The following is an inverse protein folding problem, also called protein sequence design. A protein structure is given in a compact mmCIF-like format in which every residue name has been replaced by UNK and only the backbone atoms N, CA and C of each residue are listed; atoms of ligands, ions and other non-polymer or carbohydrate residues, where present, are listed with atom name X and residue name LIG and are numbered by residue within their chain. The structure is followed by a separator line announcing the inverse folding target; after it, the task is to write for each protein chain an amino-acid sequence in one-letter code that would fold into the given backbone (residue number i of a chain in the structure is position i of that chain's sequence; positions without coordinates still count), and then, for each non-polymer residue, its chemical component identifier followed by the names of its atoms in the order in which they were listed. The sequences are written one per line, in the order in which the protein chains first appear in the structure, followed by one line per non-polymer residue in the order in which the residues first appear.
data_IF_039533634178
#
_entry.id   IF_039533634178
#
_cell.length_a   1.000
_cell.length_b   1.000
_cell.length_c   1.000
_cell.angle_alpha   90.00
_cell.angle_beta   90.00
_cell.angle_gamma   90.00
#
_symmetry.space_group_name_H-M   'P 1'
#
loop_
_entity.id
_entity.type
_entity.pdbx_description
1 polymer ?
#
# COMPACT_ATOMS: atom_id res chain seq x y z
N UNK A 1 27.32 -13.64 -5.58
CA UNK A 1 27.40 -14.65 -7.33
C UNK A 1 26.04 -13.99 -7.74
N UNK A 2 26.22 -13.11 -8.53
CA UNK A 2 25.13 -12.54 -9.30
C UNK A 2 24.54 -13.98 -10.13
N UNK A 3 23.27 -14.11 -9.66
CA UNK A 3 22.14 -14.87 -10.49
C UNK A 3 21.33 -13.91 -11.50
N UNK A 4 21.78 -13.45 -12.21
CA UNK A 4 20.93 -12.84 -13.24
C UNK A 4 20.10 -13.90 -13.94
N UNK A 5 18.77 -13.64 -13.27
CA UNK A 5 17.54 -14.34 -13.41
C UNK A 5 16.94 -14.29 -15.01
N UNK A 6 16.63 -15.59 -15.30
CA UNK A 6 15.95 -16.20 -16.75
C UNK A 6 14.98 -14.94 -17.27
N UNK A 7 15.28 -14.23 -18.18
CA UNK A 7 14.44 -13.00 -18.82
C UNK A 7 13.15 -13.24 -18.58
N UNK A 8 12.62 -14.16 -18.95
CA UNK A 8 11.00 -14.66 -18.66
C UNK A 8 10.44 -14.93 -16.90
N UNK A 9 11.56 -15.21 -16.40
CA UNK A 9 11.12 -14.80 -14.76
C UNK A 9 11.42 -13.30 -14.20
N UNK A 10 12.08 -12.55 -14.78
CA UNK A 10 12.47 -11.26 -14.22
C UNK A 10 11.17 -10.34 -15.02
N UNK A 11 10.51 -10.67 -16.22
CA UNK A 11 9.12 -10.39 -16.81
C UNK A 11 7.99 -10.26 -16.39
N UNK A 12 7.62 -11.93 -15.62
CA UNK A 12 7.01 -12.22 -14.79
C UNK A 12 6.56 -11.95 -13.45
N UNK A 13 8.03 -11.94 -12.71
CA UNK A 13 7.86 -11.02 -11.38
C UNK A 13 7.62 -9.59 -11.87
N UNK A 14 7.84 -8.68 -12.70
CA UNK A 14 8.08 -7.48 -12.51
C UNK A 14 6.14 -7.22 -12.78
N UNK A 15 5.34 -8.38 -13.66
CA UNK A 15 4.18 -8.05 -14.09
C UNK A 15 3.16 -8.79 -12.84
N UNK A 16 3.96 -9.34 -11.97
CA UNK A 16 3.09 -10.20 -10.59
C UNK A 16 3.30 -8.81 -9.63
N UNK A 17 4.22 -7.58 -9.41
CA UNK A 17 4.39 -6.39 -9.00
C UNK A 17 3.85 -5.88 -9.36
N UNK A 18 3.44 -5.25 -10.30
CA UNK A 18 2.43 -4.52 -11.03
C UNK A 18 0.89 -4.88 -10.67
N UNK A 19 0.48 -5.88 -10.78
CA UNK A 19 -0.67 -6.79 -10.05
C UNK A 19 -0.75 -6.40 -8.58
N UNK A 20 0.16 -6.57 -7.79
CA UNK A 20 0.19 -6.55 -6.60
C UNK A 20 0.04 -4.23 -6.32
N UNK A 21 1.06 -3.73 -7.36
CA UNK A 21 0.65 -2.43 -6.90
C UNK A 21 -0.87 -2.15 -7.52
N UNK A 22 -1.03 -2.55 -8.16
CA UNK A 22 -2.68 -1.96 -9.00
C UNK A 22 -3.71 -2.16 -8.17
N UNK A 23 -3.76 -3.76 -7.58
CA UNK A 23 -4.55 -3.90 -6.40
C UNK A 23 -4.80 -3.12 -4.79
N UNK A 24 -3.27 -3.05 -4.91
CA UNK A 24 -3.37 -2.78 -3.11
C UNK A 24 -3.70 -1.15 -3.51
N UNK A 25 -3.50 -0.09 -4.96
CA UNK A 25 -4.05 1.12 -4.96
C UNK A 25 -5.50 0.97 -5.05
N UNK A 26 -5.87 0.10 -5.68
CA UNK A 26 -7.87 0.03 -5.45
C UNK A 26 -8.71 0.04 -4.19
N UNK A 27 -7.70 -0.83 -3.17
CA UNK A 27 -8.44 -0.83 -1.90
C UNK A 27 -7.94 0.41 -1.67
N UNK A 28 -6.52 0.70 -1.64
CA UNK A 28 -6.50 2.41 -0.82
C UNK A 28 -7.39 3.37 -1.72
N UNK A 29 -7.60 3.19 -2.54
CA UNK A 29 -8.34 3.94 -3.61
C UNK A 29 -10.05 4.65 -2.87
N UNK A 30 -10.85 3.35 -2.68
CA UNK A 30 -12.06 3.19 -1.87
C UNK A 30 -12.29 3.73 -0.78
N UNK A 31 -10.73 3.61 -0.13
CA UNK A 31 -10.86 4.06 1.29
C UNK A 31 -10.61 5.29 1.53
N UNK A 32 -10.04 6.05 -0.03
CA UNK A 32 -9.55 7.27 -0.25
C UNK A 32 -11.12 8.47 -0.08
N UNK A 33 -11.94 7.68 -1.17
CA UNK A 33 -13.23 7.69 -1.77
C UNK A 33 -14.09 8.36 -0.60
N UNK A 34 -14.32 6.90 0.34
CA UNK A 34 -14.95 6.61 1.78
C UNK A 34 -14.47 8.20 2.62
N UNK A 35 -13.93 8.41 2.63
CA UNK A 35 -13.11 10.03 3.42
C UNK A 35 -13.59 11.19 2.66
N UNK A 36 -13.74 11.05 1.52
CA UNK A 36 -13.82 12.08 0.66
C UNK A 36 -15.44 12.45 0.60
N UNK A 37 -15.84 11.05 0.42
CA UNK A 37 -17.92 11.14 -0.39
C UNK A 37 -18.69 11.01 0.62
N UNK A 38 -18.08 10.33 2.09
CA UNK A 38 -19.13 9.24 2.61
C UNK A 38 -18.09 9.71 4.56
N UNK A 39 -17.59 10.83 4.35
CA UNK A 39 -16.80 10.78 5.54
C UNK A 39 -17.13 10.65 6.92
N UNK A 40 -18.83 10.65 7.04
CA UNK A 40 -19.49 10.28 8.71
C UNK A 40 -18.91 8.86 9.11
N UNK A 41 -19.08 8.10 7.87
CA UNK A 41 -18.77 6.71 7.94
C UNK A 41 -17.40 6.28 8.24
N UNK A 42 -15.93 7.25 7.63
CA UNK A 42 -14.62 7.26 8.11
C UNK A 42 -14.71 8.44 9.74
N UNK A 43 -15.76 8.94 10.08
CA UNK A 43 -15.55 9.50 11.28
C UNK A 43 -15.15 8.43 12.14
N UNK A 44 -16.77 7.64 12.36
CA UNK A 44 -17.17 6.12 12.94
C UNK A 44 -16.13 5.36 12.84
N UNK A 45 -15.06 5.23 11.82
CA UNK A 45 -14.44 3.95 11.68
C UNK A 45 -12.64 4.95 12.73
N UNK A 46 -12.58 5.78 12.48
CA UNK A 46 -11.69 6.79 13.17
C UNK A 46 -11.81 6.80 14.70
N UNK A 47 -12.80 7.05 15.36
CA UNK A 47 -13.05 6.93 16.07
C UNK A 47 -13.20 5.25 17.10
N UNK A 48 -13.73 4.64 16.03
CA UNK A 48 -13.88 3.19 16.74
C UNK A 48 -12.63 2.68 16.67
N UNK A 49 -11.96 2.89 15.96
CA UNK A 49 -10.12 1.88 15.57
C UNK A 49 -8.87 2.79 16.17
N UNK A 50 -9.37 3.57 16.35
CA UNK A 50 -7.89 4.76 16.34
C UNK A 50 -7.93 5.44 17.65
N UNK A 51 -9.52 6.02 18.03
CA UNK A 51 -9.72 6.76 19.51
C UNK A 51 -10.20 7.93 19.23
N UNK A 52 -9.74 8.46 17.40
CA UNK A 52 -9.77 9.56 17.32
C UNK A 52 -10.87 10.26 16.68
N UNK A 53 -11.30 11.70 17.50
CA UNK A 53 -12.83 12.21 16.81
C UNK A 53 -12.40 13.09 15.86
N UNK A 54 -12.54 12.67 14.46
CA UNK A 54 -12.07 13.98 13.94
C UNK A 54 -13.00 14.74 13.28
N UNK A 55 -12.87 16.09 12.34
CA UNK A 55 -14.02 16.51 11.82
C UNK A 55 -14.37 16.21 10.39
N UNK A 56 -15.22 16.39 10.06
CA UNK A 56 -15.55 16.32 8.36
C UNK A 56 -14.67 16.88 7.30
N UNK A 57 -14.04 17.76 7.81
CA UNK A 57 -13.18 18.43 6.82
C UNK A 57 -11.88 18.21 7.45
N UNK A 58 -11.04 17.59 8.25
CA UNK A 58 -10.25 17.05 8.34
C UNK A 58 -10.26 15.79 7.73
N UNK A 59 -11.33 14.84 7.64
CA UNK A 59 -11.05 13.76 6.74
C UNK A 59 -10.97 14.15 5.09
N UNK A 60 -12.24 15.31 4.95
CA UNK A 60 -11.74 15.11 3.24
C UNK A 60 -10.56 15.85 3.05
N UNK A 61 -9.79 16.26 3.79
CA UNK A 61 -8.61 17.07 3.45
C UNK A 61 -7.80 15.73 3.70
N UNK A 62 -7.76 14.83 4.03
CA UNK A 62 -7.07 13.84 4.55
C UNK A 62 -7.42 12.87 3.39
N UNK A 63 -8.34 12.42 2.85
CA UNK A 63 -8.66 12.17 1.47
C UNK A 63 -8.42 12.15 0.15
N UNK A 64 -8.01 13.45 0.15
CA UNK A 64 -7.41 14.25 -1.05
C UNK A 64 -6.11 14.08 -1.02
N UNK A 65 -5.75 14.07 0.42
CA UNK A 65 -3.92 13.87 0.31
C UNK A 65 -3.54 12.46 -0.09
N UNK A 66 -4.63 11.77 0.65
CA UNK A 66 -4.44 10.04 0.07
C UNK A 66 -4.73 9.95 -1.50
N UNK A 67 -5.80 10.52 -1.64
CA UNK A 67 -5.92 9.90 -3.38
C UNK A 67 -4.59 10.90 -4.00
N UNK A 68 -3.90 11.74 -3.75
CA UNK A 68 -2.77 12.52 -4.39
C UNK A 68 -1.64 11.54 -4.51
N UNK A 69 -1.83 11.29 -2.93
CA UNK A 69 -0.36 9.93 -2.65
C UNK A 69 -0.71 8.59 -3.06
N UNK A 70 -1.77 8.15 -3.72
CA UNK A 70 -2.37 6.74 -4.20
C UNK A 70 -1.86 6.94 -5.16
N UNK A 71 -2.45 8.07 -6.46
CA UNK A 71 -1.74 8.47 -7.63
C UNK A 71 -0.09 7.98 -7.46
N UNK A 72 0.83 8.82 -6.48
CA UNK A 72 2.23 8.54 -6.87
C UNK A 72 2.23 7.23 -6.58
N UNK A 73 1.87 6.39 -5.63
CA UNK A 73 1.91 5.23 -5.96
C UNK A 73 1.54 4.20 -6.50
N UNK A 74 0.29 4.17 -7.54
CA UNK A 74 -0.04 3.49 -8.47
C UNK A 74 0.83 3.70 -9.48
N UNK A 75 1.45 5.37 -9.86
CA UNK A 75 2.46 5.50 -10.92
C UNK A 75 3.41 4.58 -10.72
N UNK A 76 4.32 4.35 -9.68
CA UNK A 76 5.55 3.77 -9.41
C UNK A 76 6.58 4.65 -8.73
N UNK A 77 6.16 6.06 -8.36
CA UNK A 77 7.06 6.91 -8.50
C UNK A 77 7.30 7.14 -6.55
N UNK A 78 8.63 7.32 -6.08
CA UNK A 78 9.18 7.04 -5.09
C UNK A 78 9.25 6.05 -4.68
N UNK A 79 9.24 4.84 -5.10
CA UNK A 79 8.47 3.46 -4.78
C UNK A 79 9.59 3.14 -3.20
N UNK A 80 10.59 3.51 -2.61
CA UNK A 80 10.61 3.24 -1.39
C UNK A 80 10.52 4.25 -0.20
N UNK A 81 9.87 4.99 -0.92
CA UNK A 81 8.96 6.00 0.13
C UNK A 81 7.46 5.76 0.03
N UNK A 82 7.09 5.59 -1.62
CA UNK A 82 5.22 5.27 -1.29
C UNK A 82 5.24 3.70 -0.88
N UNK A 83 5.81 2.94 -1.28
CA UNK A 83 5.87 1.76 -0.76
C UNK A 83 6.02 1.15 0.44
N UNK A 84 6.85 1.40 1.10
CA UNK A 84 6.88 1.47 2.46
C UNK A 84 6.02 2.57 3.17
N UNK A 85 5.16 3.60 2.88
CA UNK A 85 4.00 4.18 3.20
C UNK A 85 2.91 3.14 3.68
N UNK A 86 2.78 2.72 2.31
CA UNK A 86 1.23 2.00 2.01
C UNK A 86 1.51 0.87 2.83
N UNK A 87 3.09 0.19 3.56
CA UNK A 87 2.84 -0.78 4.46
C UNK A 87 2.86 -0.57 5.18
N UNK A 88 3.59 0.53 6.08
CA UNK A 88 3.07 1.01 7.32
C UNK A 88 1.45 1.62 7.43
N UNK A 89 0.57 1.97 6.72
CA UNK A 89 -0.52 2.57 6.65
C UNK A 89 -1.57 1.49 6.77
N UNK A 90 -0.99 0.02 5.96
CA UNK A 90 -2.30 -1.02 5.58
C UNK A 90 -1.81 -1.87 7.78
N UNK A 91 -0.46 -1.95 7.86
CA UNK A 91 -0.04 -2.46 9.15
C UNK A 91 -0.83 -2.00 10.11
N UNK A 92 -0.74 -0.32 10.05
CA UNK A 92 -1.33 -0.11 11.14
C UNK A 92 -3.11 -0.04 11.16
N UNK A 93 -3.55 -0.11 10.12
CA UNK A 93 -5.10 -0.09 9.81
C UNK A 93 -5.01 -2.14 10.38
N UNK A 94 -4.28 -2.61 9.86
CA UNK A 94 -4.16 -4.30 10.00
C UNK A 94 -4.46 -5.09 12.24
N UNK A 95 -2.95 -3.69 12.68
CA UNK A 95 -3.18 -3.94 13.82
C UNK A 95 -4.13 -3.54 15.14
N UNK A 96 -4.31 -2.19 14.43
CA UNK A 96 -5.43 -1.28 15.01
C UNK A 96 -6.93 -2.17 15.11
N UNK A 97 -6.89 -3.11 14.23
CA UNK A 97 -8.49 -3.98 14.07
C UNK A 97 -8.00 -5.39 15.35
N UNK A 98 -7.42 -5.53 16.09
CA UNK A 98 -6.83 -6.68 16.57
C UNK A 98 -7.88 -7.55 17.20
N UNK A 99 -8.64 -6.62 18.12
CA UNK A 99 -9.76 -7.24 18.69
C UNK A 99 -10.81 -8.07 18.04
N UNK A 100 -10.69 -7.72 16.61
CA UNK A 100 -11.89 -8.29 15.45
C UNK A 100 -11.77 -9.15 14.90
N UNK A 101 -9.98 -9.82 14.97
CA UNK A 101 -9.81 -11.13 14.41
C UNK A 101 -10.09 -12.32 16.23
N UNK A 102 -10.20 -11.94 17.09
CA UNK A 102 -10.61 -12.28 18.69
C UNK A 102 -12.11 -13.17 18.00
N UNK A 103 -13.06 -12.45 17.22
CA UNK A 103 -14.65 -12.65 16.97
C UNK A 103 -14.84 -13.17 15.74
N UNK A 104 -13.91 -14.34 14.80
CA UNK A 104 -13.28 -14.26 13.43
C UNK A 104 -15.35 -14.34 12.73
N UNK A 105 -15.95 -15.37 13.43
CA UNK A 105 -16.92 -15.89 12.65
C UNK A 105 -17.79 -14.08 12.22
N UNK A 106 -17.69 -12.92 13.65
CA UNK A 106 -18.89 -11.99 13.21
C UNK A 106 -17.91 -11.06 12.60
N UNK A 107 -16.64 -11.30 11.96
CA UNK A 107 -15.90 -10.38 11.28
C UNK A 107 -15.07 -10.96 10.30
N UNK A 108 -15.70 -11.77 9.89
CA UNK A 108 -14.46 -12.80 8.64
C UNK A 108 -13.54 -12.10 7.83
N UNK A 109 -14.58 -10.79 6.94
CA UNK A 109 -13.78 -10.18 5.89
C UNK A 109 -12.14 -9.28 7.01
N UNK A 110 -12.29 -9.23 7.94
CA UNK A 110 -11.20 -8.65 8.14
C UNK A 110 -9.86 -9.24 8.13
N UNK A 111 -10.17 -10.37 8.32
CA UNK A 111 -8.75 -11.59 7.89
C UNK A 111 -8.41 -11.34 6.17
N UNK A 112 -8.81 -10.85 5.65
CA UNK A 112 -8.67 -10.02 4.25
C UNK A 112 -7.28 -9.69 4.26
N UNK A 113 -7.14 -8.88 5.62
CA UNK A 113 -6.32 -7.36 6.01
C UNK A 113 -4.63 -8.25 5.84
N UNK A 114 -4.39 -10.27 6.08
CA UNK A 114 -3.53 -10.32 6.57
C UNK A 114 -2.41 -11.01 4.72
N UNK A 115 -3.47 -11.25 4.34
CA UNK A 115 -3.01 -11.37 2.92
C UNK A 115 -2.37 -10.03 1.93
N UNK A 116 -3.83 -9.20 2.70
CA UNK A 116 -3.17 -7.78 1.64
C UNK A 116 -2.05 -7.06 2.26
N UNK A 117 -1.37 -7.67 3.83
CA UNK A 117 -0.55 -7.44 4.43
C UNK A 117 0.95 -7.39 3.88
N UNK A 118 0.67 -9.16 3.98
CA UNK A 118 1.79 -9.74 2.79
C UNK A 118 2.55 -9.50 1.95
N UNK A 119 1.01 -8.56 0.99
CA UNK A 119 1.00 -8.07 -0.51
C UNK A 119 1.86 -6.81 -0.40
N UNK A 120 1.87 -6.03 0.74
CA UNK A 120 2.18 -5.00 0.98
C UNK A 120 3.81 -5.11 0.77
N UNK A 121 4.28 -6.05 1.69
CA UNK A 121 5.51 -6.29 2.32
C UNK A 121 5.98 -7.40 1.06
N UNK A 122 5.86 -7.65 0.49
CA UNK A 122 5.95 -8.30 -0.66
C UNK A 122 6.52 -7.67 -1.47
N UNK A 123 5.67 -6.14 -1.72
CA UNK A 123 5.98 -5.31 -3.00
C UNK A 123 7.21 -4.48 -2.43
N UNK A 124 6.89 -4.15 -1.20
CA UNK A 124 8.01 -3.34 -0.50
C UNK A 124 9.72 -4.15 -0.63
N UNK A 125 9.56 -5.23 -0.23
CA UNK A 125 10.40 -6.13 -0.54
C UNK A 125 11.85 -5.93 -1.75
N UNK A 126 10.47 -6.49 -2.85
CA UNK A 126 10.74 -6.82 -4.35
C UNK A 126 10.76 -5.78 -4.98
N UNK A 127 10.23 -4.19 -4.44
CA UNK A 127 10.03 -2.74 -5.29
C UNK A 127 11.25 -2.74 -6.33
N UNK A 128 12.52 -2.99 -6.35
CA UNK A 128 13.95 -2.84 -7.24
C UNK A 128 13.34 -3.54 -8.54
N UNK A 129 12.58 -4.94 -8.14
CA UNK A 129 12.05 -5.62 -9.88
C UNK A 129 11.11 -5.39 -10.03
N UNK A 130 10.20 -4.20 -9.54
CA UNK A 130 9.11 -3.51 -10.24
C UNK A 130 9.60 -2.60 -10.82
N UNK A 131 9.21 -3.17 -12.43
CA UNK A 131 9.99 -2.49 -13.46
C UNK A 131 8.74 -1.34 -14.39
N UNK A 132 7.50 -1.85 -14.30
CA UNK A 132 6.25 -1.04 -14.81
C UNK A 132 5.75 0.17 -14.04
N UNK A 133 7.53 1.00 -14.16
CA UNK A 133 6.74 2.62 -13.33
C UNK A 133 6.94 3.47 -14.28
N UNK A 134 6.71 4.79 -13.58
CA UNK A 134 6.88 5.63 -14.04
C UNK A 134 8.10 6.76 -13.88
N UNK A 135 8.79 6.33 -12.47
CA UNK A 135 9.82 6.36 -11.84
C UNK A 135 10.81 6.51 -12.38
N UNK A 136 12.00 7.03 -11.73
CA UNK A 136 13.47 7.06 -12.37
C UNK A 136 13.89 5.41 -11.50
N UNK A 137 13.80 4.28 -12.49
CA UNK A 137 14.24 3.53 -12.51
C UNK A 137 15.83 3.10 -11.67
N UNK A 138 16.07 3.41 -11.24
CA UNK A 138 17.86 3.01 -10.53
C UNK A 138 17.82 1.67 -11.12
N UNK A 139 19.11 1.96 -12.26
CA UNK A 139 19.79 0.83 -12.42
C UNK A 139 20.12 0.08 -11.46
N UNK A 140 20.30 -1.37 -11.10
CA UNK A 140 20.68 -1.57 -10.58
C UNK A 140 22.43 -1.57 -10.59
N UNK A 141 22.96 -1.26 -11.85
CA UNK A 141 24.50 -0.66 -11.66
C UNK A 141 24.86 0.58 -11.46
N UNK A 142 23.73 1.52 -10.75
CA UNK A 142 23.75 2.92 -10.29
C UNK A 142 23.76 2.81 -8.83
N UNK A 143 23.61 1.79 -8.09
CA UNK A 143 23.33 1.44 -6.83
C UNK A 143 24.94 0.99 -6.46
N UNK A 144 25.88 -0.15 -7.41
CA UNK A 144 26.96 -0.79 -7.47
C UNK A 144 27.81 0.36 -7.06
N UNK A 145 27.87 1.25 -7.75
CA UNK A 145 28.71 2.52 -8.56
C UNK A 145 29.00 3.44 -6.66
N UNK A 146 27.57 3.59 -6.43
CA UNK A 146 27.41 4.43 -5.28
C UNK A 146 27.42 4.22 -3.80
N UNK A 147 27.98 2.70 -3.84
CA UNK A 147 28.16 1.96 -2.49
C UNK A 147 29.67 1.33 -2.48
N UNK A 148 30.49 1.44 -3.76
CA UNK A 148 31.59 1.51 -3.63
C UNK A 148 32.95 2.69 -3.70
#
# INVERSE_FOLDING_TARGET
MKTSYPPQLASKLSLGLLCLRLSIALVFTIWALDKVLVPEHAIKVFSGFYGLNLTTNTLIAMGLAQLAFIAAFTLGLLKNITYLAVLVLHAGSTFSSFAKYLDPFNNLLFFAAWPMLAACLALYLLRDYDSWTLGKTHSLEQREEANN
#
